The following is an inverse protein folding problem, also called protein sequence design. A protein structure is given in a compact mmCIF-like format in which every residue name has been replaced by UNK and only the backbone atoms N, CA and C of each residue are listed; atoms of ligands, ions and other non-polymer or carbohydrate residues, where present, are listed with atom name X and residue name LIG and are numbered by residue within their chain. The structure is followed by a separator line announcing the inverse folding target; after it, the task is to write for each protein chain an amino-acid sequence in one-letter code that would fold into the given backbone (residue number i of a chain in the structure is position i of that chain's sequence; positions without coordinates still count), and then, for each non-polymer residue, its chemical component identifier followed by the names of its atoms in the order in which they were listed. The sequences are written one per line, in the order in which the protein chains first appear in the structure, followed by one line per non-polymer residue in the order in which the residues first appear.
data_IF_116116900786
#
_entry.id   IF_116116900786
#
_cell.length_a   1.000
_cell.length_b   1.000
_cell.length_c   1.000
_cell.angle_alpha   90.00
_cell.angle_beta   90.00
_cell.angle_gamma   90.00
#
_symmetry.space_group_name_H-M   'P 1'
#
loop_
_entity.id
_entity.type
_entity.pdbx_description
1 polymer ?
#
# COMPACT_ATOMS: atom_id res chain seq x y z
N UNK A 1 -16.08 1.62 3.34
CA UNK A 1 -15.16 1.85 3.17
C UNK A 1 -14.36 3.43 4.03
N UNK A 2 -13.58 3.61 4.73
CA UNK A 2 -13.46 4.71 5.03
C UNK A 2 -13.18 6.05 4.05
N UNK A 3 -13.63 6.85 4.18
CA UNK A 3 -13.78 7.97 3.47
C UNK A 3 -12.25 9.26 3.59
N UNK A 4 -12.12 8.96 4.71
CA UNK A 4 -10.73 9.45 5.08
C UNK A 4 -9.29 8.77 4.73
N UNK A 5 -9.06 7.33 4.58
CA UNK A 5 -7.93 6.54 4.22
C UNK A 5 -8.41 6.84 2.21
N UNK A 6 -9.61 6.79 1.69
CA UNK A 6 -9.84 7.44 0.47
C UNK A 6 -9.09 8.81 0.38
N UNK A 7 -9.22 9.47 1.01
CA UNK A 7 -9.12 11.70 0.65
C UNK A 7 -7.55 11.06 1.09
N UNK A 8 -6.80 10.50 1.87
CA UNK A 8 -5.43 10.17 2.17
C UNK A 8 -5.09 9.91 0.43
N UNK A 9 -5.35 8.59 0.01
CA UNK A 9 -4.92 8.29 -0.90
C UNK A 9 -4.94 9.50 -2.32
N UNK A 10 -6.25 10.12 -2.57
CA UNK A 10 -6.24 11.18 -3.30
C UNK A 10 -5.33 12.17 -3.31
N UNK A 11 -4.85 12.41 -2.11
CA UNK A 11 -3.94 13.83 -1.27
C UNK A 11 -2.65 13.24 -1.90
N UNK A 12 -2.04 12.20 -1.37
CA UNK A 12 -0.81 11.84 -1.28
C UNK A 12 0.05 10.47 -2.14
N UNK A 13 -1.13 9.91 -2.65
CA UNK A 13 -0.61 8.96 -3.56
C UNK A 13 -0.44 9.20 -5.10
N UNK A 14 0.78 9.05 -5.46
CA UNK A 14 1.24 9.58 -6.99
C UNK A 14 1.59 8.50 -7.59
N UNK A 15 0.66 8.00 -8.27
CA UNK A 15 1.21 6.62 -9.29
C UNK A 15 2.24 6.82 -10.31
N UNK A 16 2.26 5.74 -10.67
CA UNK A 16 4.30 5.61 -11.30
C UNK A 16 3.34 5.68 -12.93
N UNK A 17 4.68 6.51 -13.46
CA UNK A 17 4.80 6.48 -14.38
C UNK A 17 5.16 5.71 -15.25
N UNK A 18 4.09 4.89 -16.67
CA UNK A 18 4.41 4.00 -16.85
C UNK A 18 4.27 4.49 -18.71
N UNK A 19 5.31 5.08 -19.06
CA UNK A 19 5.25 5.80 -20.57
C UNK A 19 5.43 4.72 -21.20
N UNK A 20 6.20 4.15 -21.79
CA UNK A 20 6.56 3.00 -22.21
C UNK A 20 5.31 2.31 -22.54
N UNK A 21 4.90 1.83 -21.52
CA UNK A 21 3.66 0.71 -21.85
C UNK A 21 2.41 1.30 -22.12
N UNK A 22 2.29 2.63 -22.21
CA UNK A 22 1.21 3.50 -22.44
C UNK A 22 1.36 4.08 -23.32
N UNK A 23 2.50 3.99 -24.26
CA UNK A 23 2.62 4.68 -25.61
C UNK A 23 1.99 3.15 -26.52
N UNK A 24 2.56 2.02 -25.87
CA UNK A 24 2.35 0.43 -26.51
C UNK A 24 0.59 0.38 -26.62
N UNK A 25 -0.09 0.87 -25.58
CA UNK A 25 -0.97 0.14 -25.57
C UNK A 25 -2.39 1.18 -26.58
N UNK A 26 -1.19 2.47 -26.73
CA UNK A 26 -1.85 3.49 -27.42
C UNK A 26 -2.03 2.93 -28.78
N UNK A 27 -1.07 2.29 -29.04
CA UNK A 27 0.21 2.46 -30.77
C UNK A 27 -1.36 0.86 -30.96
N UNK A 28 -1.02 0.07 -30.07
CA UNK A 28 -2.09 -1.36 -30.55
C UNK A 28 -3.71 -0.64 -30.69
N UNK A 29 -4.04 0.31 -29.59
CA UNK A 29 -5.63 0.54 -29.97
C UNK A 29 -5.68 1.43 -30.94
N UNK A 30 -4.84 2.35 -31.65
CA UNK A 30 -4.97 3.33 -32.57
C UNK A 30 -5.22 1.54 -33.92
N UNK A 31 -4.08 0.82 -33.78
CA UNK A 31 -4.21 -0.36 -34.68
C UNK A 31 -5.16 -1.25 -34.72
N UNK A 32 -5.77 -1.78 -33.94
CA UNK A 32 -7.01 -2.31 -33.35
C UNK A 32 -8.36 -1.21 -33.94
N UNK A 33 -8.39 0.03 -34.19
CA UNK A 33 -9.52 0.59 -34.27
C UNK A 33 -9.39 0.67 -35.95
N UNK A 34 -8.29 0.72 -36.51
CA UNK A 34 -8.01 0.98 -38.25
C UNK A 34 -8.82 -0.44 -38.52
N UNK A 35 -8.58 -1.48 -37.95
CA UNK A 35 -8.61 -3.23 -37.98
C UNK A 35 -10.19 -3.36 -38.23
N UNK A 36 -10.83 -2.86 -36.86
CA UNK A 36 -11.81 -3.43 -36.64
C UNK A 36 -13.27 -2.68 -36.82
N UNK A 37 -14.35 -3.09 -36.83
CA UNK A 37 -15.79 -2.41 -36.99
C UNK A 37 -16.32 -1.97 -36.10
N UNK A 38 -16.92 -1.14 -36.20
CA UNK A 38 -17.57 -0.73 -35.23
C UNK A 38 -17.98 -1.30 -33.71
N UNK A 39 -18.79 -2.28 -33.96
CA UNK A 39 -19.35 -2.66 -32.83
C UNK A 39 -18.11 -3.48 -31.84
N UNK A 40 -16.97 -3.91 -32.50
CA UNK A 40 -15.96 -4.58 -32.25
C UNK A 40 -15.11 -3.60 -31.58
N UNK A 41 -14.81 -2.59 -32.04
CA UNK A 41 -14.36 -1.07 -31.73
C UNK A 41 -14.70 -0.48 -29.98
N UNK A 42 -16.05 -0.54 -30.25
CA UNK A 42 -17.10 -0.50 -28.83
C UNK A 42 -16.71 -1.23 -27.75
N UNK A 43 -16.63 -2.29 -27.95
CA UNK A 43 -16.34 -3.09 -27.15
C UNK A 43 -14.64 -3.59 -27.04
N UNK A 44 -13.60 -2.94 -27.37
CA UNK A 44 -12.39 -2.88 -27.09
C UNK A 44 -12.81 -1.86 -26.25
N UNK A 45 -13.16 -0.85 -26.71
CA UNK A 45 -12.99 0.42 -25.28
C UNK A 45 -13.73 0.25 -24.35
N UNK A 46 -14.79 -0.57 -24.21
CA UNK A 46 -14.94 -0.88 -22.82
C UNK A 46 -14.20 -1.93 -22.02
N UNK A 47 -13.36 -2.64 -22.94
CA UNK A 47 -12.45 -3.17 -22.17
C UNK A 47 -11.48 -2.71 -22.00
N UNK A 48 -10.99 -2.21 -22.78
CA UNK A 48 -9.95 -1.33 -21.72
C UNK A 48 -10.36 -0.03 -20.15
N UNK A 49 -11.62 0.57 -20.91
CA UNK A 49 -12.37 1.05 -19.66
C UNK A 49 -12.29 0.20 -18.23
N UNK A 50 -12.88 -0.59 -18.59
CA UNK A 50 -13.29 -1.70 -17.42
C UNK A 50 -11.57 -2.26 -16.72
N UNK A 51 -10.99 -1.99 -17.42
CA UNK A 51 -9.22 -2.59 -17.04
C UNK A 51 -9.22 -1.45 -16.22
N UNK A 52 -9.07 -0.15 -16.55
CA UNK A 52 -8.98 1.09 -15.85
C UNK A 52 -9.26 1.10 -14.74
N UNK A 53 -10.77 1.17 -14.23
CA UNK A 53 -11.39 1.14 -13.34
C UNK A 53 -10.87 -0.06 -12.44
N UNK A 54 -10.45 -1.35 -12.71
CA UNK A 54 -10.43 -2.20 -11.98
C UNK A 54 -8.66 -2.00 -11.44
N UNK A 55 -7.98 -1.42 -12.25
CA UNK A 55 -6.72 -0.95 -12.00
C UNK A 55 -6.49 -0.03 -11.00
N UNK A 56 -7.99 0.58 -11.15
CA UNK A 56 -7.63 2.11 -9.82
C UNK A 56 -8.16 1.40 -8.81
N UNK A 57 -9.72 0.49 -8.40
CA UNK A 57 -9.68 0.28 -7.21
C UNK A 57 -8.66 -0.42 -6.93
N UNK A 58 -7.93 -1.35 -7.40
CA UNK A 58 -6.73 -2.37 -7.11
C UNK A 58 -5.83 -0.78 -5.88
N UNK A 59 -5.65 0.08 -7.28
CA UNK A 59 -4.65 0.94 -6.08
C UNK A 59 -4.95 1.72 -5.15
N UNK A 60 -5.99 1.63 -5.02
CA UNK A 60 -6.71 2.08 -3.63
C UNK A 60 -6.99 0.67 -2.71
N UNK A 61 -7.15 0.06 -2.90
CA UNK A 61 -6.94 -0.89 -2.47
C UNK A 61 -5.71 -1.44 -1.36
N UNK A 62 -4.62 -1.07 -2.26
CA UNK A 62 -3.31 -1.60 -1.93
C UNK A 62 -2.73 -0.82 -1.22
N UNK A 63 -3.48 0.61 -1.22
CA UNK A 63 -2.68 1.53 0.00
C UNK A 63 -3.74 1.65 0.87
N UNK A 64 -4.97 1.59 0.97
CA UNK A 64 -5.43 0.97 2.33
C UNK A 64 -5.00 -0.21 2.78
N UNK A 65 -5.02 -1.26 2.12
CA UNK A 65 -4.10 -2.55 3.02
C UNK A 65 -3.08 -2.42 3.45
N UNK A 66 -2.26 -1.75 3.33
CA UNK A 66 -0.91 -1.10 3.36
C UNK A 66 -0.57 -0.45 4.39
N UNK A 67 -1.74 0.80 4.71
CA UNK A 67 -2.28 1.87 5.56
C UNK A 67 -2.05 0.82 7.02
N UNK A 68 -3.37 0.21 6.83
CA UNK A 68 -3.47 -0.83 7.64
C UNK A 68 -2.93 -1.83 8.51
N UNK A 69 -2.17 -2.08 7.46
CA UNK A 69 -0.87 -3.33 7.85
C UNK A 69 -0.21 -2.30 9.03
N UNK A 70 0.51 -1.72 8.29
CA UNK A 70 1.51 -0.55 9.03
C UNK A 70 0.96 -0.42 10.65
N UNK A 71 -0.29 0.09 10.18
CA UNK A 71 -1.40 0.54 11.78
C UNK A 71 -0.87 -0.56 12.69
N UNK A 72 -1.22 -1.70 11.93
CA UNK A 72 -1.45 -3.20 13.31
C UNK A 72 0.01 -3.37 13.79
N UNK A 73 1.00 -3.05 12.84
CA UNK A 73 2.87 -3.62 12.93
C UNK A 73 3.14 -2.23 13.79
N UNK A 74 2.73 -1.19 13.69
CA UNK A 74 3.06 0.05 14.32
C UNK A 74 2.39 -0.36 16.07
N UNK A 75 0.90 -0.55 16.05
CA UNK A 75 0.50 -1.22 17.59
C UNK A 75 1.21 -2.16 18.53
N UNK A 76 1.76 -3.07 17.07
CA UNK A 76 2.30 -4.40 17.41
C UNK A 76 3.41 -3.78 18.11
N UNK A 77 4.50 -3.50 17.68
CA UNK A 77 5.51 -2.54 18.28
C UNK A 77 5.45 -1.52 19.41
N UNK A 78 4.16 -1.31 19.70
CA UNK A 78 4.17 -0.53 21.15
C UNK A 78 3.99 -1.07 22.28
N UNK A 79 2.68 -2.26 22.01
CA UNK A 79 3.01 -3.33 22.87
C UNK A 79 4.43 -4.05 22.92
N UNK A 80 5.12 -4.62 22.11
CA UNK A 80 6.46 -5.42 22.67
C UNK A 80 7.23 -3.86 23.56
N UNK A 81 7.27 -3.11 23.15
CA UNK A 81 8.32 -1.91 23.85
C UNK A 81 7.99 -1.69 25.11
N UNK A 82 6.16 -2.08 25.14
CA UNK A 82 5.84 -1.75 26.88
C UNK A 82 6.09 -2.63 27.43
N UNK A 83 6.07 -3.90 26.93
CA UNK A 83 6.40 -5.03 27.64
C UNK A 83 7.91 -5.51 28.20
N UNK A 84 8.93 -4.76 27.35
CA UNK A 84 10.17 -4.73 27.68
C UNK A 84 10.34 -3.51 28.43
N UNK A 85 10.02 -2.65 28.33
CA UNK A 85 9.99 -1.23 29.48
C UNK A 85 9.58 -1.74 30.91
N UNK A 86 8.47 -2.77 30.83
CA UNK A 86 8.21 -3.40 32.18
C UNK A 86 9.22 -4.44 32.57
N UNK A 87 9.94 -5.20 31.95
CA UNK A 87 10.29 -6.05 32.00
C UNK A 87 11.71 -5.09 32.62
N UNK A 88 12.43 -4.38 31.85
CA UNK A 88 13.39 -3.87 32.35
C UNK A 88 13.52 -3.14 33.81
N UNK A 89 12.16 -2.68 34.14
CA UNK A 89 11.98 -2.11 35.51
C UNK A 89 11.68 -3.03 36.90
N UNK A 90 11.16 -4.14 36.02
CA UNK A 90 11.24 -5.50 36.96
C UNK A 90 12.44 -5.58 37.36
N UNK A 91 13.23 -5.88 36.36
CA UNK A 91 14.97 -6.19 36.54
C UNK A 91 15.47 -5.13 37.79
N UNK A 92 15.45 -4.02 36.88
CA UNK A 92 16.25 -2.90 38.13
C UNK A 92 15.74 -3.68 39.96
N UNK A 93 14.52 -3.24 39.37
CA UNK A 93 14.10 -3.34 41.22
C UNK A 93 14.39 -4.74 41.78
N UNK A 94 14.53 -5.54 40.82
CA UNK A 94 15.36 -7.44 41.70
C UNK A 94 17.02 -6.72 42.29
N UNK A 95 16.90 -5.63 41.75
CA UNK A 95 18.26 -5.79 41.82
C UNK A 95 19.16 -5.92 41.46
N UNK A 96 19.55 -5.82 41.26
CA UNK A 96 20.78 -6.55 41.12
C UNK A 96 21.22 -5.93 40.03
N UNK A 97 21.26 -5.58 40.14
CA UNK A 97 21.88 -5.28 39.50
C UNK A 97 22.42 -5.09 38.79
N UNK A 98 23.02 -5.80 38.17
CA UNK A 98 23.39 -5.58 37.99
C UNK A 98 23.79 -4.87 36.58
N UNK A 99 24.13 -5.07 36.09
CA UNK A 99 24.21 -4.68 35.71
C UNK A 99 24.29 -4.91 34.75
N UNK A 100 24.59 -4.49 34.56
CA UNK A 100 24.96 -4.09 33.95
C UNK A 100 24.65 -4.34 32.74
N UNK A 101 24.69 -4.36 32.43
CA UNK A 101 23.91 -4.20 31.38
C UNK A 101 23.13 -4.36 30.86
N UNK A 102 23.58 -5.00 30.79
CA UNK A 102 23.06 -5.10 30.65
C UNK A 102 22.51 -4.43 30.45
N UNK A 103 22.68 -3.75 29.90
CA UNK A 103 22.01 -3.40 29.62
C UNK A 103 22.29 -3.33 28.00
N UNK A 104 22.65 -3.50 27.44
CA UNK A 104 22.44 -3.31 26.52
C UNK A 104 22.04 -3.86 26.01
N UNK A 105 21.66 -4.37 25.75
CA UNK A 105 20.61 -4.74 25.13
C UNK A 105 20.39 -4.67 25.11
N UNK A 106 20.13 -5.00 23.96
CA UNK A 106 18.68 -4.99 23.44
C UNK A 106 18.31 -4.35 22.78
#
# INVERSE_FOLDING_TARGET
MNNLLKNLYDCFYTPPEFSEQKREVEECHQALIKALEKPERRLVLRIMDAQSLMAEKRSIDSFISGFELAWQLSMELNQYEKERSVSRCTAKRSGVLSMSGEEKKP
#
